data_IF_732126756204
#
_entry.id   IF_732126756204
#
_cell.length_a   1.000
_cell.length_b   1.000
_cell.length_c   1.000
_cell.angle_alpha   90.00
_cell.angle_beta   90.00
_cell.angle_gamma   90.00
#
_symmetry.space_group_name_H-M   'P 1'
#
loop_
_entity.id
_entity.type
_entity.pdbx_description
1 polymer ?
2 non-polymer ?
3 non-polymer ?
4 non-polymer ?
5 water ?
#
# COMPACT_ATOMS: atom_id res chain seq x y z
N UNK A 5 0.83 2.12 20.89
CA UNK A 5 -0.57 1.75 21.25
C UNK A 5 -1.33 1.22 20.04
N UNK A 6 -1.20 1.90 18.90
CA UNK A 6 -1.87 1.45 17.69
C UNK A 6 -1.35 0.10 17.23
N UNK A 7 -2.26 -0.85 16.95
CA UNK A 7 -1.83 -2.17 16.48
C UNK A 7 -1.22 -2.01 15.09
N UNK A 8 -0.16 -2.74 14.81
CA UNK A 8 0.46 -2.64 13.50
C UNK A 8 1.03 -3.96 13.05
N UNK A 9 1.24 -4.07 11.74
CA UNK A 9 1.86 -5.24 11.15
C UNK A 9 3.22 -4.71 10.72
N UNK A 10 4.28 -5.31 11.21
CA UNK A 10 5.61 -4.86 10.83
C UNK A 10 6.38 -6.00 10.21
N UNK A 11 7.35 -5.64 9.38
CA UNK A 11 8.18 -6.62 8.68
C UNK A 11 9.59 -6.69 9.25
N UNK A 12 10.12 -7.91 9.42
CA UNK A 12 11.47 -8.08 9.94
C UNK A 12 12.51 -7.41 9.03
N UNK A 13 12.17 -7.29 7.75
CA UNK A 13 13.07 -6.67 6.78
C UNK A 13 13.21 -5.16 6.94
N UNK A 14 12.31 -4.55 7.69
CA UNK A 14 12.35 -3.10 7.88
C UNK A 14 12.52 -2.70 9.34
N UNK A 15 12.04 -3.53 10.25
CA UNK A 15 12.10 -3.24 11.69
C UNK A 15 13.50 -3.08 12.27
N UNK A 16 14.50 -3.67 11.60
CA UNK A 16 15.87 -3.59 12.09
C UNK A 16 16.60 -2.32 11.64
N UNK A 17 15.99 -1.56 10.73
CA UNK A 17 16.59 -0.34 10.22
C UNK A 17 16.50 0.86 11.16
N UNK A 18 17.64 1.30 11.72
CA UNK A 18 17.65 2.44 12.64
C UNK A 18 17.36 3.74 11.91
N UNK A 19 16.66 4.66 12.59
CA UNK A 19 16.34 5.93 11.98
C UNK A 19 15.24 5.81 10.94
N UNK A 20 14.61 4.65 10.89
CA UNK A 20 13.52 4.39 9.96
C UNK A 20 12.36 3.79 10.72
N UNK A 21 11.16 4.31 10.50
CA UNK A 21 9.99 3.78 11.17
C UNK A 21 8.97 3.45 10.09
N UNK A 22 8.37 2.27 10.19
CA UNK A 22 7.39 1.83 9.20
C UNK A 22 6.25 1.10 9.89
N UNK A 23 5.14 0.94 9.16
CA UNK A 23 4.00 0.24 9.71
C UNK A 23 2.89 0.05 8.69
N UNK A 24 2.28 -1.13 8.74
CA UNK A 24 1.14 -1.45 7.90
C UNK A 24 0.05 -1.45 8.96
N UNK A 25 -0.79 -0.42 8.97
CA UNK A 25 -1.83 -0.32 9.97
C UNK A 25 -3.01 -1.23 9.73
N UNK A 26 -3.78 -1.45 10.80
CA UNK A 26 -4.97 -2.30 10.73
C UNK A 26 -6.20 -1.39 10.84
N UNK A 27 -7.36 -1.99 10.98
CA UNK A 27 -8.60 -1.24 11.10
C UNK A 27 -8.83 -0.81 12.55
N UNK A 28 -8.03 -1.35 13.46
CA UNK A 28 -8.17 -1.05 14.89
C UNK A 28 -7.40 0.16 15.43
N UNK A 29 -7.96 0.78 16.47
CA UNK A 29 -7.30 1.92 17.11
C UNK A 29 -7.82 3.30 16.78
N UNK A 30 -8.84 3.38 15.92
CA UNK A 30 -9.39 4.68 15.54
C UNK A 30 -10.68 5.09 16.23
N UNK A 31 -11.40 6.02 15.62
CA UNK A 31 -12.65 6.53 16.20
C UNK A 31 -13.87 6.41 15.29
N UNK A 32 -13.66 6.00 14.05
CA UNK A 32 -14.77 5.88 13.10
C UNK A 32 -15.78 4.81 13.51
N UNK A 33 -17.02 4.99 13.04
CA UNK A 33 -18.11 4.08 13.38
C UNK A 33 -18.65 3.30 12.20
N UNK A 34 -19.49 2.32 12.51
CA UNK A 34 -20.11 1.49 11.48
C UNK A 34 -19.15 0.70 10.63
N UNK A 35 -19.36 0.74 9.32
CA UNK A 35 -18.51 0.02 8.39
C UNK A 35 -17.08 0.52 8.42
N UNK A 36 -16.89 1.74 8.94
CA UNK A 36 -15.56 2.34 9.01
C UNK A 36 -14.89 2.05 10.35
N UNK A 37 -15.58 1.28 11.19
CA UNK A 37 -15.13 0.95 12.54
C UNK A 37 -13.66 1.18 12.88
N UNK A 38 -13.39 2.35 13.49
CA UNK A 38 -12.12 2.75 14.09
C UNK A 38 -11.24 3.47 13.07
N UNK A 39 -10.12 2.82 12.65
CA UNK A 39 -9.06 3.49 11.90
C UNK A 39 -9.13 3.70 10.39
N UNK A 40 -10.15 4.44 9.95
CA UNK A 40 -10.33 4.73 8.54
C UNK A 40 -9.61 6.03 8.17
N UNK A 41 -8.67 5.96 7.22
CA UNK A 41 -7.91 7.14 6.81
C UNK A 41 -8.35 7.70 5.45
N UNK A 42 -9.41 7.15 4.89
CA UNK A 42 -9.89 7.58 3.58
C UNK A 42 -10.58 8.94 3.52
N UNK A 43 -9.83 9.97 3.09
CA UNK A 43 -10.40 11.30 2.96
C UNK A 43 -11.44 11.36 1.85
N UNK A 44 -11.37 10.40 0.94
CA UNK A 44 -12.30 10.38 -0.18
C UNK A 44 -13.48 9.47 0.08
N UNK A 45 -13.56 8.92 1.30
CA UNK A 45 -14.65 8.03 1.66
C UNK A 45 -15.88 8.80 2.11
N UNK A 46 -16.94 8.08 2.46
CA UNK A 46 -18.18 8.71 2.89
C UNK A 46 -18.32 8.75 4.41
N UNK A 47 -17.20 8.52 5.09
CA UNK A 47 -17.15 8.54 6.56
C UNK A 47 -17.17 10.00 7.00
N UNK A 48 -17.29 10.22 8.32
CA UNK A 48 -17.27 11.57 8.86
C UNK A 48 -15.87 12.12 8.67
N UNK A 49 -15.73 13.25 7.95
CA UNK A 49 -14.43 13.86 7.70
C UNK A 49 -13.61 14.10 8.97
N UNK A 50 -14.27 14.57 10.02
CA UNK A 50 -13.58 14.84 11.28
C UNK A 50 -12.98 13.57 11.87
N UNK A 51 -13.70 12.46 11.78
CA UNK A 51 -13.19 11.21 12.32
C UNK A 51 -11.98 10.76 11.50
N UNK A 52 -12.09 10.89 10.17
CA UNK A 52 -10.99 10.52 9.29
C UNK A 52 -9.75 11.31 9.67
N UNK A 53 -9.91 12.60 9.92
CA UNK A 53 -8.79 13.43 10.31
C UNK A 53 -8.20 12.99 11.65
N UNK A 54 -9.05 12.57 12.57
CA UNK A 54 -8.59 12.12 13.88
C UNK A 54 -7.79 10.83 13.71
N UNK A 55 -8.25 9.95 12.82
CA UNK A 55 -7.55 8.69 12.60
C UNK A 55 -6.17 8.98 12.02
N UNK A 56 -6.11 9.91 11.05
CA UNK A 56 -4.84 10.27 10.44
C UNK A 56 -3.90 10.86 11.48
N UNK A 57 -4.45 11.65 12.41
CA UNK A 57 -3.63 12.27 13.45
C UNK A 57 -3.05 11.20 14.37
N UNK A 58 -3.85 10.18 14.67
CA UNK A 58 -3.38 9.11 15.55
C UNK A 58 -2.20 8.39 14.92
N UNK A 59 -2.29 8.15 13.63
CA UNK A 59 -1.22 7.47 12.91
C UNK A 59 0.02 8.36 12.88
N UNK A 60 -0.18 9.64 12.61
CA UNK A 60 0.93 10.58 12.57
C UNK A 60 1.62 10.61 13.93
N UNK A 61 0.83 10.55 14.99
CA UNK A 61 1.38 10.57 16.35
C UNK A 61 2.16 9.29 16.66
N UNK A 62 1.75 8.18 16.08
CA UNK A 62 2.45 6.91 16.28
C UNK A 62 3.87 7.05 15.77
N UNK A 63 4.02 7.81 14.68
CA UNK A 63 5.31 8.05 14.05
C UNK A 63 6.13 9.12 14.77
N UNK A 64 5.49 9.80 15.72
CA UNK A 64 6.18 10.84 16.47
C UNK A 64 6.03 12.20 15.83
N UNK A 65 5.12 12.32 14.89
CA UNK A 65 4.91 13.60 14.21
C UNK A 65 3.50 14.11 14.34
N UNK A 66 3.12 15.01 13.43
CA UNK A 66 1.79 15.58 13.44
C UNK A 66 1.10 15.37 12.11
N UNK A 67 -0.18 15.75 12.00
CA UNK A 67 -0.91 15.58 10.74
C UNK A 67 -0.21 16.20 9.53
N UNK A 68 0.55 17.27 9.75
CA UNK A 68 1.26 17.93 8.67
C UNK A 68 2.33 17.03 8.07
N UNK A 69 2.97 16.24 8.91
CA UNK A 69 4.04 15.34 8.47
C UNK A 69 3.55 14.15 7.66
N UNK A 70 2.23 13.99 7.54
CA UNK A 70 1.68 12.88 6.78
C UNK A 70 1.42 13.29 5.33
N UNK A 71 2.00 12.53 4.40
CA UNK A 71 1.86 12.79 2.98
C UNK A 71 1.18 11.61 2.28
N UNK A 72 -0.07 11.81 1.86
CA UNK A 72 -0.82 10.76 1.18
C UNK A 72 -1.48 11.38 -0.05
N UNK A 73 -1.40 10.67 -1.18
CA UNK A 73 -1.97 11.16 -2.43
C UNK A 73 -3.45 10.91 -2.62
N UNK A 74 -3.97 11.52 -3.70
CA UNK A 74 -5.34 11.34 -4.14
C UNK A 74 -4.97 10.20 -5.10
N UNK A 75 -5.13 8.98 -4.63
CA UNK A 75 -4.75 7.81 -5.42
C UNK A 75 -5.70 7.53 -6.59
N UNK A 76 -5.12 7.34 -7.77
CA UNK A 76 -5.89 7.10 -8.98
C UNK A 76 -5.45 5.86 -9.75
N UNK A 77 -4.80 4.93 -9.06
CA UNK A 77 -4.31 3.69 -9.65
C UNK A 77 -3.34 3.88 -10.81
N UNK A 78 -2.53 4.93 -10.70
CA UNK A 78 -1.55 5.27 -11.72
C UNK A 78 -0.19 4.71 -11.34
N UNK A 79 0.83 5.15 -12.08
CA UNK A 79 2.21 4.76 -11.83
C UNK A 79 2.97 6.04 -11.46
N UNK A 80 2.22 7.08 -11.11
CA UNK A 80 2.80 8.37 -10.74
C UNK A 80 3.40 8.36 -9.33
N UNK A 81 4.70 8.64 -9.26
CA UNK A 81 5.40 8.68 -7.98
C UNK A 81 5.77 10.13 -7.70
N UNK A 82 5.25 10.66 -6.59
CA UNK A 82 5.48 12.04 -6.19
C UNK A 82 6.52 12.14 -5.09
N UNK A 83 7.36 13.17 -5.17
CA UNK A 83 8.38 13.39 -4.15
C UNK A 83 7.84 14.37 -3.11
N UNK A 84 8.03 14.03 -1.84
CA UNK A 84 7.58 14.87 -0.74
C UNK A 84 8.79 15.29 0.09
N UNK A 85 9.10 16.58 0.08
CA UNK A 85 10.22 17.09 0.87
C UNK A 85 9.71 17.95 2.01
N UNK A 86 8.39 17.90 2.22
CA UNK A 86 7.77 18.68 3.27
C UNK A 86 6.30 18.35 3.35
N UNK A 87 5.61 18.99 4.29
CA UNK A 87 4.19 18.76 4.49
C UNK A 87 3.36 19.34 3.34
N UNK A 88 2.25 18.67 3.02
CA UNK A 88 1.36 19.13 1.97
C UNK A 88 0.09 19.70 2.62
N UNK A 89 0.07 19.71 3.94
CA UNK A 89 -1.09 20.22 4.65
C UNK A 89 -2.28 19.29 4.45
N UNK A 90 -3.36 19.83 3.88
CA UNK A 90 -4.55 19.02 3.62
C UNK A 90 -4.67 18.78 2.13
N UNK A 91 -3.59 19.07 1.41
CA UNK A 91 -3.57 18.88 -0.03
C UNK A 91 -3.36 17.40 -0.37
N UNK A 92 -4.06 16.95 -1.41
CA UNK A 92 -3.95 15.57 -1.85
C UNK A 92 -3.54 15.54 -3.32
N UNK A 93 -2.23 15.65 -3.61
CA UNK A 93 -1.79 15.64 -5.00
C UNK A 93 -2.09 14.29 -5.65
N UNK A 94 -2.40 14.30 -6.95
CA UNK A 94 -2.70 13.06 -7.65
C UNK A 94 -1.45 12.19 -7.74
N UNK A 95 -1.60 10.90 -7.48
CA UNK A 95 -0.46 10.01 -7.54
C UNK A 95 -0.72 8.71 -6.79
N UNK A 96 0.20 7.76 -6.91
CA UNK A 96 0.03 6.49 -6.23
C UNK A 96 1.29 5.99 -5.54
N UNK A 97 2.19 6.92 -5.26
CA UNK A 97 3.43 6.61 -4.56
C UNK A 97 4.00 7.90 -3.98
N UNK A 98 4.50 7.84 -2.76
CA UNK A 98 5.08 9.01 -2.11
C UNK A 98 6.53 8.67 -1.76
N UNK A 99 7.46 9.47 -2.30
CA UNK A 99 8.89 9.25 -2.08
C UNK A 99 9.52 10.42 -1.36
N UNK A 100 10.48 10.14 -0.48
CA UNK A 100 11.14 11.21 0.25
C UNK A 100 12.52 10.87 0.77
N UNK A 101 13.35 11.91 0.91
CA UNK A 101 14.71 11.80 1.43
C UNK A 101 14.78 12.80 2.56
N UNK A 102 13.61 13.31 2.95
CA UNK A 102 13.52 14.33 4.00
C UNK A 102 13.09 13.76 5.35
N UNK A 103 13.92 13.94 6.38
CA UNK A 103 13.58 13.43 7.72
C UNK A 103 12.29 14.09 8.20
N UNK A 104 11.45 13.32 8.87
CA UNK A 104 10.20 13.87 9.37
C UNK A 104 9.00 13.62 8.46
N UNK A 105 9.27 13.48 7.16
CA UNK A 105 8.20 13.23 6.21
C UNK A 105 7.72 11.79 6.30
N UNK A 106 6.41 11.62 6.43
CA UNK A 106 5.81 10.29 6.52
C UNK A 106 5.17 9.97 5.18
N UNK A 107 5.76 9.04 4.44
CA UNK A 107 5.22 8.64 3.15
C UNK A 107 4.14 7.59 3.38
N UNK A 108 2.93 7.85 2.89
CA UNK A 108 1.87 6.89 3.11
C UNK A 108 1.07 6.51 1.87
N UNK A 109 0.48 5.32 1.92
CA UNK A 109 -0.34 4.78 0.85
C UNK A 109 -1.58 4.17 1.51
N UNK A 110 -2.72 4.30 0.84
CA UNK A 110 -3.98 3.77 1.35
C UNK A 110 -4.44 2.55 0.56
N UNK A 111 -5.14 1.64 1.22
CA UNK A 111 -5.63 0.44 0.55
C UNK A 111 -6.65 -0.32 1.38
N UNK A 112 -7.39 -1.18 0.70
CA UNK A 112 -8.40 -2.02 1.31
C UNK A 112 -8.58 -3.20 0.36
N UNK A 113 -7.46 -3.89 0.11
CA UNK A 113 -7.35 -5.05 -0.78
C UNK A 113 -6.13 -4.87 -1.69
N UNK A 114 -5.95 -3.67 -2.22
CA UNK A 114 -4.80 -3.42 -3.10
C UNK A 114 -3.54 -3.55 -2.26
N UNK A 115 -2.41 -3.78 -2.91
CA UNK A 115 -1.15 -3.99 -2.20
C UNK A 115 -0.31 -2.76 -1.90
N UNK A 116 -0.11 -2.46 -0.60
CA UNK A 116 0.72 -1.31 -0.26
C UNK A 116 2.17 -1.79 -0.25
N UNK A 117 3.09 -0.95 -0.69
CA UNK A 117 4.49 -1.34 -0.72
C UNK A 117 5.35 -0.28 -0.06
N UNK A 118 6.17 -0.71 0.90
CA UNK A 118 7.07 0.21 1.58
C UNK A 118 8.48 -0.14 1.14
N UNK A 119 9.23 0.86 0.69
CA UNK A 119 10.59 0.65 0.21
C UNK A 119 11.56 1.59 0.89
N UNK A 120 12.83 1.20 0.92
CA UNK A 120 13.85 2.02 1.54
C UNK A 120 15.25 1.65 1.10
N UNK A 121 16.10 2.66 0.94
CA UNK A 121 17.50 2.45 0.61
C UNK A 121 18.15 2.96 1.89
N UNK A 122 18.59 2.06 2.78
CA UNK A 122 19.22 2.42 4.04
C UNK A 122 20.55 3.17 3.98
N UNK A 123 21.18 3.19 2.80
CA UNK A 123 22.45 3.90 2.65
C UNK A 123 22.23 5.31 2.15
N UNK A 124 21.40 5.46 1.12
CA UNK A 124 21.12 6.77 0.56
C UNK A 124 20.11 7.49 1.47
N UNK A 125 19.50 6.73 2.37
CA UNK A 125 18.50 7.28 3.29
C UNK A 125 17.32 7.84 2.50
N UNK A 126 16.65 6.95 1.77
CA UNK A 126 15.49 7.33 0.96
C UNK A 126 14.37 6.32 1.21
N UNK A 127 13.16 6.81 1.39
CA UNK A 127 12.02 5.92 1.62
C UNK A 127 10.88 6.20 0.65
N UNK A 128 9.92 5.29 0.58
CA UNK A 128 8.77 5.46 -0.29
C UNK A 128 7.64 4.51 0.06
N UNK A 129 6.42 4.95 -0.20
CA UNK A 129 5.22 4.13 0.03
C UNK A 129 4.48 4.13 -1.30
N UNK A 130 4.12 2.95 -1.78
CA UNK A 130 3.42 2.85 -3.06
C UNK A 130 2.09 2.11 -2.94
N UNK A 131 1.14 2.51 -3.78
CA UNK A 131 -0.19 1.91 -3.81
C UNK A 131 -0.24 1.06 -5.07
N UNK A 132 -0.19 -0.26 -4.89
CA UNK A 132 -0.21 -1.17 -6.04
C UNK A 132 -1.43 -2.05 -6.18
N UNK A 133 -2.47 -1.52 -6.81
CA UNK A 133 -3.65 -2.30 -7.06
C UNK A 133 -3.29 -3.11 -8.30
N UNK A 134 -4.21 -3.86 -8.87
CA UNK A 134 -3.85 -4.64 -10.05
C UNK A 134 -3.44 -3.75 -11.22
N UNK A 135 -4.11 -2.62 -11.39
CA UNK A 135 -3.80 -1.72 -12.49
C UNK A 135 -2.42 -1.08 -12.34
N UNK A 136 -2.15 -0.50 -11.18
CA UNK A 136 -0.86 0.12 -10.95
C UNK A 136 0.27 -0.89 -11.07
N UNK A 137 0.07 -2.07 -10.49
CA UNK A 137 1.08 -3.11 -10.55
C UNK A 137 1.37 -3.50 -11.99
N UNK A 138 0.31 -3.70 -12.78
CA UNK A 138 0.47 -4.09 -14.17
C UNK A 138 1.16 -3.00 -15.00
N UNK A 139 0.78 -1.75 -14.78
CA UNK A 139 1.33 -0.63 -15.52
C UNK A 139 2.73 -0.19 -15.12
N UNK A 140 3.20 -0.61 -13.95
CA UNK A 140 4.55 -0.27 -13.52
C UNK A 140 4.75 0.69 -12.36
N UNK A 141 3.79 0.75 -11.43
CA UNK A 141 3.95 1.67 -10.30
C UNK A 141 5.16 1.30 -9.44
N UNK A 142 5.49 0.01 -9.35
CA UNK A 142 6.65 -0.39 -8.56
C UNK A 142 7.93 0.13 -9.18
N UNK A 143 8.12 -0.10 -10.47
CA UNK A 143 9.32 0.37 -11.16
C UNK A 143 9.37 1.89 -11.09
N UNK A 144 8.21 2.54 -11.16
CA UNK A 144 8.16 4.00 -11.11
C UNK A 144 8.64 4.53 -9.77
N UNK A 145 8.20 3.90 -8.69
CA UNK A 145 8.60 4.31 -7.35
C UNK A 145 10.10 4.13 -7.18
N UNK A 146 10.62 3.01 -7.70
CA UNK A 146 12.04 2.73 -7.62
C UNK A 146 12.80 3.77 -8.42
N UNK A 147 12.33 4.07 -9.63
CA UNK A 147 12.99 5.07 -10.47
C UNK A 147 13.02 6.44 -9.79
N UNK A 148 11.92 6.81 -9.13
CA UNK A 148 11.84 8.09 -8.46
C UNK A 148 12.84 8.13 -7.29
N UNK A 149 12.98 7.00 -6.59
CA UNK A 149 13.92 6.92 -5.48
C UNK A 149 15.34 7.09 -6.03
N UNK A 150 15.59 6.50 -7.18
CA UNK A 150 16.91 6.60 -7.80
C UNK A 150 17.23 8.04 -8.16
N UNK A 151 16.22 8.80 -8.61
CA UNK A 151 16.45 10.20 -8.95
C UNK A 151 16.95 10.96 -7.73
N UNK A 152 16.53 10.53 -6.55
CA UNK A 152 16.94 11.20 -5.33
C UNK A 152 18.29 10.69 -4.83
N UNK A 153 18.81 9.65 -5.48
CA UNK A 153 20.11 9.12 -5.09
C UNK A 153 20.15 7.65 -4.69
N UNK A 154 19.01 6.98 -4.69
CA UNK A 154 18.97 5.56 -4.31
C UNK A 154 19.62 4.65 -5.36
N UNK A 155 19.87 3.41 -4.95
CA UNK A 155 20.45 2.40 -5.83
C UNK A 155 19.54 1.17 -5.76
N UNK A 156 19.00 0.74 -6.91
CA UNK A 156 18.12 -0.44 -6.92
C UNK A 156 18.65 -1.60 -6.08
N UNK A 157 19.90 -1.99 -6.35
CA UNK A 157 20.51 -3.11 -5.65
C UNK A 157 20.67 -2.95 -4.14
N UNK A 158 20.30 -1.79 -3.60
CA UNK A 158 20.42 -1.58 -2.17
C UNK A 158 19.06 -1.30 -1.53
N UNK A 159 18.00 -1.45 -2.32
CA UNK A 159 16.65 -1.18 -1.82
C UNK A 159 15.96 -2.41 -1.25
N UNK A 160 15.23 -2.21 -0.15
CA UNK A 160 14.45 -3.27 0.48
C UNK A 160 13.00 -2.87 0.23
N UNK A 161 12.19 -3.83 -0.21
CA UNK A 161 10.79 -3.55 -0.49
C UNK A 161 9.89 -4.61 0.12
N UNK A 162 8.87 -4.17 0.84
CA UNK A 162 7.95 -5.08 1.49
C UNK A 162 6.50 -4.84 1.10
N UNK A 163 5.79 -5.90 0.76
CA UNK A 163 4.39 -5.82 0.40
C UNK A 163 3.58 -6.04 1.68
N UNK A 164 2.61 -5.17 1.94
CA UNK A 164 1.82 -5.30 3.16
C UNK A 164 0.55 -6.10 3.01
N UNK A 165 -0.38 -5.96 3.98
CA UNK A 165 -1.65 -6.68 3.93
C UNK A 165 -2.39 -6.31 2.64
N UNK A 166 -2.98 -7.29 1.99
CA UNK A 166 -3.72 -7.07 0.75
C UNK A 166 -4.61 -8.27 0.52
N UNK A 167 -5.39 -8.26 -0.55
CA UNK A 167 -6.26 -9.39 -0.82
C UNK A 167 -5.37 -10.56 -1.25
N UNK A 168 -5.52 -11.68 -0.56
CA UNK A 168 -4.70 -12.85 -0.85
C UNK A 168 -5.10 -13.73 -2.01
N UNK A 169 -4.19 -14.61 -2.46
CA UNK A 169 -4.44 -15.53 -3.57
C UNK A 169 -5.61 -16.48 -3.36
N UNK A 170 -6.04 -16.64 -2.11
CA UNK A 170 -7.17 -17.52 -1.83
C UNK A 170 -8.45 -16.69 -1.84
N UNK A 171 -8.30 -15.38 -1.92
CA UNK A 171 -9.45 -14.47 -1.88
C UNK A 171 -9.73 -13.65 -3.13
N UNK A 172 -8.71 -13.43 -3.95
CA UNK A 172 -8.84 -12.60 -5.14
C UNK A 172 -9.37 -13.29 -6.40
N UNK A 173 -10.70 -13.35 -6.51
CA UNK A 173 -11.33 -13.98 -7.68
C UNK A 173 -11.42 -12.98 -8.82
N UNK A 174 -11.09 -13.42 -10.04
CA UNK A 174 -11.15 -12.55 -11.20
C UNK A 174 -11.71 -13.30 -12.42
N UNK A 175 -12.09 -12.54 -13.44
CA UNK A 175 -12.64 -13.14 -14.64
C UNK A 175 -11.62 -13.37 -15.74
N UNK A 176 -12.06 -13.87 -16.89
CA UNK A 176 -11.19 -14.16 -18.01
C UNK A 176 -10.63 -12.94 -18.73
N UNK A 177 -11.35 -11.83 -18.71
CA UNK A 177 -10.86 -10.62 -19.37
C UNK A 177 -9.67 -10.11 -18.57
N UNK A 178 -9.72 -10.32 -17.26
CA UNK A 178 -8.66 -9.92 -16.33
C UNK A 178 -7.45 -10.80 -16.60
N UNK A 179 -7.68 -12.11 -16.64
CA UNK A 179 -6.62 -13.08 -16.91
C UNK A 179 -5.91 -12.78 -18.23
N UNK A 180 -6.70 -12.62 -19.28
CA UNK A 180 -6.16 -12.36 -20.59
C UNK A 180 -5.42 -11.03 -20.67
N UNK A 181 -5.88 -10.03 -19.94
CA UNK A 181 -5.21 -8.73 -19.95
C UNK A 181 -3.78 -8.90 -19.44
N UNK A 182 -3.63 -9.61 -18.32
CA UNK A 182 -2.31 -9.84 -17.75
C UNK A 182 -1.44 -10.73 -18.63
N UNK A 183 -2.01 -11.80 -19.16
CA UNK A 183 -1.24 -12.71 -20.00
C UNK A 183 -0.73 -12.02 -21.27
N UNK A 184 -1.55 -11.12 -21.80
CA UNK A 184 -1.19 -10.39 -23.01
C UNK A 184 -0.25 -9.22 -22.76
N UNK A 185 -0.56 -8.41 -21.75
CA UNK A 185 0.24 -7.23 -21.45
C UNK A 185 1.51 -7.47 -20.64
N UNK A 186 1.54 -8.52 -19.83
CA UNK A 186 2.72 -8.83 -19.03
C UNK A 186 3.10 -10.29 -19.22
N UNK A 187 3.89 -10.57 -20.27
CA UNK A 187 4.35 -11.92 -20.60
C UNK A 187 4.82 -12.73 -19.39
N UNK A 188 4.27 -13.94 -19.25
CA UNK A 188 4.67 -14.81 -18.16
C UNK A 188 3.92 -14.64 -16.85
N UNK A 189 3.06 -13.63 -16.78
CA UNK A 189 2.29 -13.37 -15.56
C UNK A 189 1.20 -14.40 -15.34
N UNK A 190 1.00 -15.28 -16.30
CA UNK A 190 -0.04 -16.29 -16.17
C UNK A 190 0.23 -17.24 -15.02
N UNK A 191 1.47 -17.27 -14.55
CA UNK A 191 1.86 -18.16 -13.46
C UNK A 191 1.32 -17.67 -12.11
N UNK A 192 0.80 -16.45 -12.08
CA UNK A 192 0.24 -15.88 -10.85
C UNK A 192 -1.26 -16.07 -10.77
N UNK A 193 -1.79 -16.92 -11.65
CA UNK A 193 -3.21 -17.21 -11.68
C UNK A 193 -3.41 -18.67 -11.30
N UNK A 194 -4.44 -18.93 -10.49
CA UNK A 194 -4.73 -20.27 -10.02
C UNK A 194 -6.15 -20.68 -10.39
N UNK A 195 -6.44 -21.99 -10.38
CA UNK A 195 -7.79 -22.45 -10.73
C UNK A 195 -8.84 -21.76 -9.86
N UNK A 196 -9.93 -21.32 -10.49
CA UNK A 196 -10.98 -20.63 -9.75
C UNK A 196 -12.22 -21.48 -9.50
N UNK A 197 -13.28 -20.82 -9.06
CA UNK A 197 -14.54 -21.48 -8.75
C UNK A 197 -15.14 -22.15 -9.98
N UNK A 198 -14.71 -21.74 -11.16
CA UNK A 198 -15.19 -22.32 -12.41
C UNK A 198 -14.21 -21.98 -13.53
N UNK A 199 -14.42 -22.56 -14.71
CA UNK A 199 -13.55 -22.30 -15.84
C UNK A 199 -13.59 -20.83 -16.24
N UNK A 200 -14.67 -20.14 -15.86
CA UNK A 200 -14.81 -18.72 -16.20
C UNK A 200 -14.14 -17.83 -15.17
N UNK A 201 -13.57 -18.44 -14.13
CA UNK A 201 -12.90 -17.67 -13.09
C UNK A 201 -11.48 -18.17 -12.82
N UNK A 202 -10.72 -17.34 -12.10
CA UNK A 202 -9.35 -17.65 -11.71
C UNK A 202 -9.10 -16.90 -10.42
N UNK A 203 -8.10 -17.34 -9.67
CA UNK A 203 -7.72 -16.65 -8.44
C UNK A 203 -6.38 -16.01 -8.79
N UNK A 204 -6.26 -14.71 -8.55
CA UNK A 204 -5.04 -13.99 -8.86
C UNK A 204 -4.21 -13.78 -7.60
N UNK A 205 -2.92 -14.04 -7.72
CA UNK A 205 -1.99 -13.88 -6.60
C UNK A 205 -1.33 -12.51 -6.73
N UNK A 206 -2.02 -11.49 -6.22
CA UNK A 206 -1.51 -10.12 -6.28
C UNK A 206 -0.15 -9.93 -5.58
N UNK A 207 -0.04 -10.33 -4.30
CA UNK A 207 1.25 -10.15 -3.65
C UNK A 207 2.42 -10.80 -4.40
N UNK A 208 2.19 -11.99 -4.95
CA UNK A 208 3.26 -12.66 -5.67
C UNK A 208 3.61 -11.87 -6.93
N UNK A 209 2.60 -11.28 -7.58
CA UNK A 209 2.85 -10.51 -8.78
C UNK A 209 3.63 -9.25 -8.42
N UNK A 210 3.26 -8.61 -7.32
CA UNK A 210 3.94 -7.40 -6.88
C UNK A 210 5.40 -7.72 -6.49
N UNK A 211 5.62 -8.88 -5.88
CA UNK A 211 6.98 -9.27 -5.51
C UNK A 211 7.80 -9.45 -6.78
N UNK A 212 7.14 -9.94 -7.84
CA UNK A 212 7.80 -10.13 -9.13
C UNK A 212 8.19 -8.77 -9.71
N UNK A 213 7.32 -7.78 -9.54
CA UNK A 213 7.59 -6.44 -10.04
C UNK A 213 8.78 -5.84 -9.31
N UNK A 214 8.85 -6.08 -8.00
CA UNK A 214 9.96 -5.57 -7.20
C UNK A 214 11.26 -6.21 -7.71
N UNK A 215 11.22 -7.52 -7.90
CA UNK A 215 12.38 -8.26 -8.38
C UNK A 215 12.83 -7.74 -9.75
N UNK A 216 11.86 -7.49 -10.62
CA UNK A 216 12.17 -6.99 -11.96
C UNK A 216 12.74 -5.58 -11.90
N UNK A 217 12.40 -4.85 -10.83
CA UNK A 217 12.87 -3.48 -10.65
C UNK A 217 14.25 -3.44 -9.97
N UNK A 218 14.83 -4.62 -9.74
CA UNK A 218 16.14 -4.68 -9.12
C UNK A 218 16.14 -4.76 -7.60
N UNK A 219 14.96 -4.88 -7.00
CA UNK A 219 14.84 -4.97 -5.54
C UNK A 219 15.07 -6.42 -5.12
N UNK A 220 16.24 -6.68 -4.56
CA UNK A 220 16.64 -8.02 -4.17
C UNK A 220 16.21 -8.48 -2.78
N UNK A 221 15.90 -7.54 -1.90
CA UNK A 221 15.46 -7.86 -0.54
C UNK A 221 13.98 -7.52 -0.48
N UNK A 222 13.14 -8.55 -0.45
CA UNK A 222 11.71 -8.33 -0.45
C UNK A 222 10.93 -9.43 0.24
N UNK A 223 9.65 -9.15 0.52
CA UNK A 223 8.77 -10.11 1.15
C UNK A 223 7.36 -9.56 1.26
N UNK A 224 6.41 -10.47 1.47
CA UNK A 224 5.01 -10.11 1.67
C UNK A 224 4.74 -10.51 3.11
N UNK A 225 4.08 -9.64 3.87
CA UNK A 225 3.78 -9.93 5.27
C UNK A 225 2.79 -11.08 5.43
N UNK A 226 2.19 -11.49 4.32
CA UNK A 226 1.26 -12.61 4.37
C UNK A 226 -0.02 -12.45 5.16
N UNK A 227 -0.63 -11.27 5.08
CA UNK A 227 -1.90 -11.02 5.78
C UNK A 227 -2.94 -10.73 4.70
N UNK A 228 -4.08 -11.43 4.77
CA UNK A 228 -5.16 -11.31 3.79
C UNK A 228 -6.26 -10.37 4.28
N UNK A 229 -6.36 -9.20 3.66
CA UNK A 229 -7.36 -8.21 4.06
C UNK A 229 -8.80 -8.71 3.98
N UNK A 230 -9.13 -9.43 2.91
CA UNK A 230 -10.48 -9.95 2.72
C UNK A 230 -10.84 -11.02 3.74
N UNK A 231 -9.88 -11.88 4.05
CA UNK A 231 -10.10 -12.97 4.98
C UNK A 231 -10.13 -12.60 6.45
N UNK A 232 -9.34 -11.61 6.85
CA UNK A 232 -9.26 -11.21 8.25
C UNK A 232 -10.03 -9.93 8.58
N UNK A 233 -11.35 -10.06 8.64
CA UNK A 233 -12.22 -8.93 8.95
C UNK A 233 -11.92 -8.33 10.32
N UNK A 234 -11.34 -9.15 11.20
CA UNK A 234 -10.99 -8.71 12.54
C UNK A 234 -9.97 -7.58 12.50
N UNK A 235 -9.07 -7.66 11.53
CA UNK A 235 -8.00 -6.69 11.40
C UNK A 235 -7.98 -5.76 10.19
N UNK A 236 -8.66 -6.13 9.11
CA UNK A 236 -8.59 -5.30 7.91
C UNK A 236 -9.89 -4.97 7.19
N UNK A 237 -9.91 -3.79 6.57
CA UNK A 237 -11.04 -3.35 5.77
C UNK A 237 -10.82 -4.10 4.45
N UNK A 238 -11.87 -4.30 3.67
CA UNK A 238 -11.74 -5.01 2.39
C UNK A 238 -12.81 -4.58 1.39
N UNK A 239 -12.36 -4.05 0.25
CA UNK A 239 -13.27 -3.62 -0.80
C UNK A 239 -14.08 -4.81 -1.32
N UNK A 240 -13.42 -5.96 -1.46
CA UNK A 240 -14.12 -7.15 -1.95
C UNK A 240 -15.18 -7.60 -0.96
N UNK A 241 -14.85 -7.59 0.32
CA UNK A 241 -15.83 -7.99 1.31
C UNK A 241 -16.99 -7.01 1.31
N UNK A 242 -16.68 -5.72 1.12
CA UNK A 242 -17.70 -4.68 1.07
C UNK A 242 -18.63 -4.93 -0.11
N UNK A 243 -18.04 -5.36 -1.23
CA UNK A 243 -18.80 -5.65 -2.43
C UNK A 243 -19.81 -6.76 -2.18
N UNK A 244 -19.33 -7.84 -1.58
CA UNK A 244 -20.16 -9.01 -1.28
C UNK A 244 -21.22 -8.75 -0.22
N UNK A 245 -21.00 -7.75 0.63
CA UNK A 245 -21.95 -7.43 1.69
C UNK A 245 -22.88 -6.28 1.29
N UNK A 246 -22.68 -5.78 0.07
CA UNK A 246 -23.49 -4.69 -0.45
C UNK A 246 -23.31 -3.37 0.29
N UNK A 247 -22.11 -3.12 0.80
CA UNK A 247 -21.84 -1.86 1.46
C UNK A 247 -21.49 -0.94 0.30
N UNK A 248 -21.92 0.31 0.38
CA UNK A 248 -21.65 1.24 -0.70
C UNK A 248 -20.31 1.94 -0.55
N UNK A 249 -19.52 1.50 0.41
CA UNK A 249 -18.21 2.11 0.66
C UNK A 249 -17.44 1.22 1.62
N UNK A 250 -16.22 1.61 1.95
CA UNK A 250 -15.40 0.83 2.87
C UNK A 250 -14.31 1.69 3.48
N UNK A 251 -13.79 1.25 4.62
CA UNK A 251 -12.73 1.98 5.28
C UNK A 251 -11.44 1.73 4.53
N UNK A 252 -10.46 2.63 4.71
CA UNK A 252 -9.18 2.51 4.04
C UNK A 252 -8.05 2.35 5.06
N UNK A 253 -7.16 1.40 4.80
CA UNK A 253 -6.02 1.14 5.68
C UNK A 253 -4.82 1.95 5.21
N UNK A 254 -4.03 2.45 6.17
CA UNK A 254 -2.85 3.21 5.81
C UNK A 254 -1.61 2.36 6.03
N UNK A 255 -0.60 2.56 5.19
CA UNK A 255 0.68 1.88 5.33
C UNK A 255 1.65 3.03 5.11
N UNK A 256 2.63 3.16 5.99
CA UNK A 256 3.55 4.29 5.84
C UNK A 256 4.95 4.02 6.36
N UNK A 257 5.88 4.87 5.93
CA UNK A 257 7.27 4.74 6.33
C UNK A 257 7.86 6.14 6.40
N UNK A 258 8.85 6.33 7.27
CA UNK A 258 9.46 7.64 7.42
C UNK A 258 10.91 7.58 7.86
N UNK A 259 11.65 8.61 7.50
CA UNK A 259 13.04 8.75 7.90
C UNK A 259 12.90 9.56 9.18
N UNK A 260 13.23 8.96 10.32
CA UNK A 260 13.09 9.65 11.60
C UNK A 260 13.93 10.93 11.69
X LIG B 1 -1.63 -7.84 14.12
X LIG B 1 -2.40 -8.83 14.08
X LIG B 1 -0.40 -7.78 13.81
X LIG B 1 -2.25 -6.54 14.59
X LIG C 1 -9.16 -4.57 -6.03
X LIG C 1 -7.79 -5.18 -5.77
X LIG C 1 -9.22 -3.38 -5.59
X LIG C 1 -6.44 -3.99 -5.96
X LIG D 1 -11.74 -1.47 16.87
X LIG D 1 -11.33 -1.01 15.78
X LIG D 1 -12.23 -0.71 17.92
X LIG D 1 -13.58 -0.77 17.99
X LIG D 1 -11.31 -0.16 18.48
X LIG D 1 -9.83 0.26 18.78
#
# INVERSE_FOLDING_TARGET
XKTPALPTVQSPLLSSLPGVKHAFFTRQGGVSKGIYDSLNVGRGSQDEPADVEENRARIARWFGGGPEDLNVCYQIHSTIAIVADGSWGDARPEGDAVVSKTPGVICGAMAADCAPVLLVDPEARIVAAAHAGWRGALDGVVQSAVDRMVELGASPANITGVVGPCIGPKSYEVGLEFLHRFEADCPGSGRFFKPGASEDKRFFDLPAFVLDRLATAGVERREWVGRDTRAEEEWFFSNRRAFLNNDGDYGRLLSAITLEA
ACT C O OXT CH3
BME C1 C2 O1 S2
GOL C1 O1 C2 O2 C3 O3
#
